data_IF_589635791734
#
_entry.id   IF_589635791734
#
_cell.length_a   1.000
_cell.length_b   1.000
_cell.length_c   1.000
_cell.angle_alpha   90.00
_cell.angle_beta   90.00
_cell.angle_gamma   90.00
#
_symmetry.space_group_name_H-M   'P 1'
#
loop_
_entity.id
_entity.type
_entity.pdbx_description
1 polymer ?
#
# COMPACT_ATOMS: atom_id res chain seq x y z
N UNK A 1 20.41 -8.05 18.97
CA UNK A 1 19.64 -9.16 18.01
C UNK A 1 19.21 -7.76 17.12
N UNK A 2 19.85 -7.51 15.92
CA UNK A 2 18.80 -6.97 15.00
C UNK A 2 17.69 -7.53 14.46
N UNK A 3 16.68 -7.39 14.49
CA UNK A 3 15.50 -7.82 13.85
C UNK A 3 15.58 -7.65 12.52
N UNK A 4 15.79 -8.68 11.78
CA UNK A 4 15.71 -8.63 10.65
C UNK A 4 14.07 -8.19 10.07
N UNK A 5 13.40 -6.81 10.33
CA UNK A 5 12.09 -6.28 9.99
C UNK A 5 11.76 -7.78 8.37
N UNK A 6 11.07 -8.56 8.67
CA UNK A 6 11.10 -9.83 8.03
C UNK A 6 10.13 -9.01 6.97
N UNK A 7 10.32 -7.94 5.34
CA UNK A 7 8.96 -6.96 4.85
C UNK A 7 8.52 -8.34 3.99
N UNK A 8 7.06 -8.05 4.42
CA UNK A 8 6.15 -8.90 3.36
C UNK A 8 6.90 -9.35 1.73
N UNK A 9 6.32 -10.36 1.45
CA UNK A 9 6.27 -10.58 -0.30
C UNK A 9 5.77 -9.34 -0.73
N UNK A 10 6.92 -9.05 -2.19
CA UNK A 10 5.70 -8.01 -2.96
C UNK A 10 4.39 -8.37 -3.35
N UNK A 11 3.44 -7.60 -3.85
CA UNK A 11 2.58 -7.28 -4.03
C UNK A 11 2.11 -6.14 -5.33
N UNK A 12 2.19 -6.88 -6.34
CA UNK A 12 1.81 -6.08 -7.46
C UNK A 12 0.50 -5.75 -7.48
N UNK A 13 -0.33 -5.68 -7.29
CA UNK A 13 -1.93 -4.97 -6.82
C UNK A 13 -2.87 -4.60 -5.68
N UNK A 14 -3.29 -4.63 -5.83
CA UNK A 14 -4.54 -3.64 -4.14
C UNK A 14 -5.31 -4.62 -3.93
N UNK A 15 -5.65 -6.03 -4.89
CA UNK A 15 -6.27 -7.15 -4.22
C UNK A 15 -5.05 -7.67 -4.19
N UNK A 16 -4.19 -8.18 -4.15
CA UNK A 16 -3.08 -9.02 -3.78
C UNK A 16 -2.11 -8.28 -1.88
N UNK A 17 -2.37 -7.09 -1.81
CA UNK A 17 -1.91 -6.25 -0.85
C UNK A 17 -3.32 -6.19 -0.01
N UNK A 18 -4.57 -5.96 -0.44
CA UNK A 18 -5.67 -5.89 0.11
C UNK A 18 -6.06 -7.86 0.84
N UNK A 19 -5.56 -8.39 0.29
CA UNK A 19 -5.90 -9.86 0.69
C UNK A 19 -4.75 -9.71 2.02
N UNK A 20 -3.43 -9.67 2.11
CA UNK A 20 -2.97 -9.91 3.07
C UNK A 20 -3.17 -8.70 4.53
N UNK A 21 -3.13 -7.31 4.01
CA UNK A 21 -3.81 -6.89 5.16
C UNK A 21 -5.19 -6.65 5.23
N UNK A 22 -6.18 -8.09 5.41
CA UNK A 22 -7.22 -8.69 5.50
C UNK A 22 -7.88 -7.80 6.87
N UNK A 23 -7.29 -7.49 7.86
CA UNK A 23 -7.82 -7.25 8.82
C UNK A 23 -7.52 -5.66 8.92
N UNK A 24 -7.19 -5.15 8.16
CA UNK A 24 -6.68 -3.36 8.20
C UNK A 24 -8.16 -2.98 7.60
N UNK A 25 -8.76 -2.14 8.04
CA UNK A 25 -10.59 -1.53 7.91
C UNK A 25 -10.70 -0.93 6.49
N UNK A 26 -11.50 -1.52 5.65
CA UNK A 26 -11.63 -1.58 4.35
C UNK A 26 -11.86 0.03 3.88
N UNK A 27 -11.49 1.04 4.82
CA UNK A 27 -11.88 2.50 4.65
C UNK A 27 -10.15 3.44 4.95
N UNK A 28 -9.52 2.09 5.83
CA UNK A 28 -8.04 3.19 6.14
C UNK A 28 -7.42 2.12 4.94
N UNK A 29 -7.72 1.17 4.48
CA UNK A 29 -6.91 0.58 3.23
C UNK A 29 -6.50 1.52 2.24
N UNK A 30 -8.40 1.60 1.70
CA UNK A 30 -8.53 2.51 0.71
C UNK A 30 -7.90 3.42 0.31
N UNK A 31 -8.35 4.44 1.50
CA UNK A 31 -7.67 6.00 1.54
C UNK A 31 -5.89 6.06 1.17
N UNK A 32 -5.57 4.71 1.87
CA UNK A 32 -3.88 4.83 2.59
C UNK A 32 -3.07 4.81 1.34
N UNK A 33 -3.42 3.84 0.46
CA UNK A 33 -3.29 2.91 -0.63
C UNK A 33 -3.40 3.82 -2.07
N UNK A 34 -4.59 4.56 -2.36
CA UNK A 34 -4.97 5.27 -2.64
C UNK A 34 -4.06 7.14 -2.86
N UNK A 35 -3.77 7.03 -1.34
CA UNK A 35 -3.36 8.57 -1.36
C UNK A 35 -1.61 8.46 -1.59
N UNK A 36 -0.73 7.18 -1.09
CA UNK A 36 0.31 6.85 -1.82
C UNK A 36 0.49 6.78 -3.22
N UNK A 37 -0.46 6.14 -3.87
CA UNK A 37 -0.09 6.19 -5.43
C UNK A 37 -0.21 7.19 -6.13
N UNK A 38 -1.72 8.26 -5.00
CA UNK A 38 -1.86 9.69 -5.94
C UNK A 38 -0.25 10.26 -5.95
N UNK A 39 0.31 10.43 -4.60
CA UNK A 39 1.46 11.26 -4.29
C UNK A 39 2.72 10.38 -5.28
N UNK A 40 2.93 9.49 -4.72
CA UNK A 40 3.85 8.87 -6.10
C UNK A 40 4.15 9.11 -6.99
N UNK A 41 3.13 8.88 -7.81
CA UNK A 41 2.62 9.24 -9.29
C UNK A 41 2.79 10.69 -9.84
N UNK A 42 1.70 11.79 -8.92
CA UNK A 42 1.78 13.09 -9.16
C UNK A 42 0.31 13.18 -9.89
N UNK A 43 0.00 12.14 -9.65
CA UNK A 43 -1.68 12.06 -10.47
C UNK A 43 -3.06 12.51 -9.57
N UNK A 44 -4.30 12.92 -9.65
CA UNK A 44 -5.26 13.28 -8.93
C UNK A 44 -5.57 12.07 -8.24
N UNK A 45 -5.94 11.80 -6.66
CA UNK A 45 -6.80 11.50 -6.15
C UNK A 45 -7.83 10.30 -6.77
N UNK A 46 -8.82 10.56 -7.59
CA UNK A 46 -9.62 10.35 -8.13
C UNK A 46 -9.23 9.09 -9.67
N UNK A 47 -8.06 9.59 -10.47
CA UNK A 47 -7.31 8.84 -10.95
C UNK A 47 -6.55 7.59 -10.21
N UNK A 48 -6.21 7.75 -9.11
CA UNK A 48 -5.45 7.10 -8.16
C UNK A 48 -6.28 5.94 -7.68
N UNK A 49 -7.26 6.01 -7.42
CA UNK A 49 -8.71 5.28 -7.20
C UNK A 49 -8.94 4.18 -8.18
N UNK A 50 -8.60 4.08 -9.54
CA UNK A 50 -9.13 3.18 -10.52
C UNK A 50 -7.57 2.65 -11.23
N UNK A 51 -6.61 2.61 -10.33
CA UNK A 51 -5.34 2.32 -10.96
C UNK A 51 -5.70 0.28 -10.00
N UNK A 52 -5.22 -0.53 -10.95
CA UNK A 52 -5.18 -1.45 -10.15
C UNK A 52 -4.05 -1.59 -9.55
N UNK A 53 -2.92 -1.63 -10.04
CA UNK A 53 -1.00 -1.97 -9.97
C UNK A 53 -0.36 -0.97 -8.92
N UNK A 54 0.02 -1.78 -8.02
CA UNK A 54 1.06 -0.66 -7.53
C UNK A 54 2.75 -0.95 -7.75
N UNK A 55 3.50 -0.11 -7.39
CA UNK A 55 5.01 -0.29 -7.83
C UNK A 55 6.11 -0.48 -6.44
N UNK A 56 7.05 -1.14 -6.62
CA UNK A 56 7.77 -1.57 -5.64
C UNK A 56 7.71 -0.45 -4.53
N UNK A 57 8.00 1.03 -4.49
CA UNK A 57 8.09 1.89 -4.06
C UNK A 57 6.52 2.26 -3.22
N UNK A 58 5.42 2.00 -3.69
CA UNK A 58 3.70 2.39 -3.52
C UNK A 58 4.02 1.30 -2.36
N UNK A 59 4.21 0.24 -2.66
CA UNK A 59 3.94 -0.78 -1.51
C UNK A 59 5.13 -0.71 -0.52
N UNK A 60 6.26 -0.39 -0.51
CA UNK A 60 7.16 0.07 0.51
C UNK A 60 6.56 0.83 1.09
N UNK A 61 6.13 1.76 1.12
CA UNK A 61 5.36 2.96 1.72
C UNK A 61 4.16 2.88 2.65
N UNK A 62 3.13 2.15 2.01
CA UNK A 62 2.00 0.90 2.11
C UNK A 62 2.46 0.49 3.71
N UNK A 63 3.27 -0.78 3.61
CA UNK A 63 4.22 -1.34 4.39
C UNK A 63 4.14 -0.61 5.73
N UNK A 64 5.25 0.18 5.57
CA UNK A 64 5.62 1.63 6.47
C UNK A 64 4.56 2.02 7.05
N UNK A 65 3.96 2.68 6.40
CA UNK A 65 2.60 3.18 7.19
C UNK A 65 1.86 2.21 7.99
N UNK A 66 1.33 0.94 7.31
CA UNK A 66 1.06 -0.15 8.16
C UNK A 66 1.86 -0.66 9.61
N UNK A 67 2.99 -0.64 9.78
CA UNK A 67 3.77 -1.40 10.45
C UNK A 67 4.46 -0.40 11.21
N UNK A 68 4.45 0.73 10.61
CA UNK A 68 5.12 1.87 11.72
C UNK A 68 4.82 2.76 12.71
N UNK A 69 3.24 1.90 13.03
CA UNK A 69 2.26 2.43 14.04
C UNK A 69 2.05 1.34 15.20
#
# INVERSE_FOLDING_TARGET
MESQMQYPPMMGTKKELSNHYWRLSTRFFRSTINRIISESRNIELKEAKNLKTITPKEFKLFVAEVEGD
#
